data_IF_534071630138
#
_entry.id   IF_534071630138
#
_cell.length_a   1.000
_cell.length_b   1.000
_cell.length_c   1.000
_cell.angle_alpha   90.00
_cell.angle_beta   90.00
_cell.angle_gamma   90.00
#
_symmetry.space_group_name_H-M   'P 1'
#
loop_
_entity.id
_entity.type
_entity.pdbx_description
1 polymer ?
#
# COMPACT_ATOMS: atom_id res chain seq x y z
N UNK A 1 -62.45 17.57 25.76
CA UNK A 1 -62.74 16.30 26.27
C UNK A 1 -61.07 16.57 24.96
N UNK A 2 -60.29 15.36 25.34
CA UNK A 2 -59.18 15.46 24.46
C UNK A 2 -58.93 13.92 25.00
N UNK A 3 -58.66 13.95 23.44
CA UNK A 3 -58.49 12.22 22.99
C UNK A 3 -57.90 12.85 21.60
N UNK A 4 -56.58 11.86 21.20
CA UNK A 4 -56.10 10.99 21.57
C UNK A 4 -55.33 10.29 20.62
N UNK A 5 -53.73 9.73 20.92
CA UNK A 5 -52.66 9.18 20.19
C UNK A 5 -52.19 9.39 19.10
N UNK A 6 -50.75 10.50 19.08
CA UNK A 6 -50.02 9.56 18.36
C UNK A 6 -49.29 8.95 19.09
N UNK A 7 -49.28 7.69 18.16
CA UNK A 7 -48.25 6.51 18.91
C UNK A 7 -47.17 6.71 18.29
N UNK A 8 -46.26 6.34 19.64
CA UNK A 8 -44.99 6.07 19.80
C UNK A 8 -44.36 5.02 19.12
N UNK A 9 -43.39 5.32 18.37
CA UNK A 9 -42.48 4.20 17.60
C UNK A 9 -41.31 4.47 18.44
N UNK A 10 -41.09 3.57 19.65
CA UNK A 10 -39.60 3.21 19.87
C UNK A 10 -38.55 2.84 19.15
N UNK A 11 -37.38 3.63 19.12
CA UNK A 11 -36.07 3.19 18.64
C UNK A 11 -35.66 2.07 19.16
N UNK A 12 -35.95 0.89 18.74
CA UNK A 12 -35.30 -0.30 19.11
C UNK A 12 -33.74 -0.28 18.27
N UNK A 13 -32.66 0.23 18.92
CA UNK A 13 -31.38 -0.07 18.45
C UNK A 13 -31.14 -1.56 19.11
N UNK A 14 -31.68 -2.38 17.42
CA UNK A 14 -30.70 -4.01 17.68
C UNK A 14 -29.11 -3.48 16.99
N UNK A 15 -28.54 -4.04 17.72
CA UNK A 15 -26.97 -3.91 17.56
C UNK A 15 -26.66 -5.21 16.97
N UNK A 16 -26.64 -6.06 16.13
CA UNK A 16 -26.29 -7.00 15.93
C UNK A 16 -24.71 -7.01 15.07
N UNK A 17 -24.28 -7.72 15.82
CA UNK A 17 -22.77 -8.32 15.46
C UNK A 17 -22.43 -8.68 14.30
N UNK A 18 -21.20 -8.81 13.61
CA UNK A 18 -21.01 -9.03 11.80
C UNK A 18 -21.12 -10.98 12.19
N UNK A 19 -22.29 -12.38 12.32
CA UNK A 19 -22.00 -13.21 12.53
C UNK A 19 -21.70 -13.29 11.01
N UNK A 20 -20.23 -14.40 10.85
CA UNK A 20 -20.46 -14.87 9.39
C UNK A 20 -21.24 -16.17 9.29
N UNK A 21 -21.59 -16.24 8.52
CA UNK A 21 -22.20 -17.57 8.53
C UNK A 21 -22.88 -17.93 6.90
N UNK A 22 -22.09 -18.46 6.34
CA UNK A 22 -22.12 -19.05 4.73
C UNK A 22 -23.49 -19.75 4.55
N UNK A 23 -24.14 -18.79 3.80
CA UNK A 23 -25.19 -19.49 3.28
C UNK A 23 -25.28 -19.21 1.51
N UNK A 24 -24.81 -19.93 0.97
CA UNK A 24 -25.03 -20.27 -0.35
C UNK A 24 -26.13 -20.19 -0.91
N UNK A 25 -26.93 -18.75 -1.01
CA UNK A 25 -28.74 -18.92 -1.74
C UNK A 25 -28.08 -18.69 -2.96
N UNK A 26 -28.24 -19.90 -4.07
CA UNK A 26 -28.67 -19.39 -5.27
C UNK A 26 -29.58 -18.78 -5.63
N UNK A 27 -29.92 -17.68 -5.14
CA UNK A 27 -31.19 -16.88 -6.26
C UNK A 27 -30.56 -17.01 -7.65
N UNK A 28 -31.33 -18.02 -8.67
CA UNK A 28 -30.97 -17.51 -10.04
C UNK A 28 -32.13 -16.03 -10.37
N UNK A 29 -31.39 -14.91 -10.20
CA UNK A 29 -32.02 -14.29 -10.98
C UNK A 29 -31.81 -14.11 -12.47
N UNK A 30 -32.52 -14.38 -13.21
CA UNK A 30 -32.30 -14.71 -14.49
C UNK A 30 -32.25 -13.13 -15.06
N UNK A 31 -30.68 -12.51 -14.71
CA UNK A 31 -30.29 -11.04 -15.39
C UNK A 31 -29.56 -12.12 -16.92
N UNK A 32 -30.30 -11.77 -17.70
CA UNK A 32 -30.00 -11.65 -19.12
C UNK A 32 -28.88 -10.45 -19.61
N UNK A 33 -28.02 -10.54 -18.85
CA UNK A 33 -26.84 -10.06 -18.46
C UNK A 33 -26.10 -10.08 -19.88
N UNK A 34 -26.64 -9.32 -20.97
CA UNK A 34 -25.09 -8.31 -21.97
C UNK A 34 -24.33 -8.46 -21.64
N UNK A 35 -23.10 -9.37 -22.55
CA UNK A 35 -21.93 -10.02 -22.57
C UNK A 35 -21.36 -8.29 -22.00
N UNK A 36 -21.71 -7.17 -22.37
CA UNK A 36 -21.05 -5.62 -22.09
C UNK A 36 -20.64 -5.64 -20.75
N UNK A 37 -21.75 -5.89 -20.33
CA UNK A 37 -21.09 -5.66 -18.39
C UNK A 37 -19.92 -6.20 -17.58
N UNK A 38 -19.85 -7.40 -18.26
CA UNK A 38 -18.74 -8.10 -17.54
C UNK A 38 -17.49 -7.80 -18.30
N UNK A 39 -17.90 -7.45 -19.46
CA UNK A 39 -16.27 -7.09 -20.05
C UNK A 39 -15.80 -5.58 -19.78
N UNK A 40 -17.23 -4.60 -19.64
CA UNK A 40 -16.65 -3.27 -18.74
C UNK A 40 -16.04 -3.44 -16.99
N UNK A 41 -16.72 -4.29 -16.33
CA UNK A 41 -16.23 -4.77 -15.17
C UNK A 41 -14.88 -5.05 -14.90
N UNK A 42 -14.71 -6.09 -16.24
CA UNK A 42 -13.06 -6.80 -16.19
C UNK A 42 -12.11 -5.63 -17.24
N UNK A 43 -12.45 -5.31 -18.04
CA UNK A 43 -11.76 -4.66 -18.30
C UNK A 43 -10.87 -3.20 -16.96
N UNK A 44 -12.27 -2.39 -16.25
CA UNK A 44 -11.74 -2.08 -15.18
C UNK A 44 -11.17 -2.64 -14.54
N UNK A 45 -11.21 -3.59 -13.69
CA UNK A 45 -10.32 -4.41 -13.51
C UNK A 45 -8.70 -3.98 -13.52
N UNK A 46 -8.67 -4.52 -14.97
CA UNK A 46 -7.43 -4.66 -15.70
C UNK A 46 -6.89 -3.46 -15.95
N UNK A 47 -7.49 -2.11 -15.80
CA UNK A 47 -7.09 -1.07 -16.25
C UNK A 47 -6.59 -0.30 -14.86
N UNK A 48 -7.16 -1.13 -13.43
CA UNK A 48 -6.90 -0.69 -12.04
C UNK A 48 -5.44 -1.24 -11.66
N UNK A 49 -5.62 -2.61 -12.23
CA UNK A 49 -4.27 -3.25 -11.90
C UNK A 49 -3.25 -2.76 -12.79
N UNK A 50 -3.11 -2.18 -13.61
CA UNK A 50 -2.21 -1.47 -14.88
C UNK A 50 -1.44 -0.53 -14.10
N UNK A 51 -2.28 0.00 -13.85
CA UNK A 51 -1.96 1.47 -13.16
C UNK A 51 -1.58 1.28 -11.59
N UNK A 52 -1.75 0.35 -10.82
CA UNK A 52 -1.25 -0.42 -9.68
C UNK A 52 0.56 -0.27 -9.65
N UNK A 53 0.34 -1.48 -10.68
CA UNK A 53 1.59 -1.92 -11.44
C UNK A 53 2.86 -0.86 -12.01
N UNK A 54 1.75 0.58 -12.67
CA UNK A 54 2.86 1.61 -13.06
C UNK A 54 3.21 2.46 -12.01
N UNK A 55 2.27 2.69 -10.95
CA UNK A 55 2.65 3.59 -9.73
C UNK A 55 3.99 3.04 -9.07
N UNK A 56 3.30 1.40 -8.55
CA UNK A 56 4.46 0.84 -8.07
C UNK A 56 6.37 0.87 -8.54
N UNK A 57 6.50 0.51 -9.75
CA UNK A 57 7.23 1.10 -10.71
C UNK A 57 8.03 2.48 -10.56
N UNK A 58 7.48 3.44 -10.53
CA UNK A 58 7.78 4.54 -10.40
C UNK A 58 8.01 4.54 -8.88
N UNK A 59 7.52 4.42 -8.03
CA UNK A 59 8.13 4.05 -6.39
C UNK A 59 9.12 3.55 -6.49
N UNK A 60 9.73 2.48 -6.95
CA UNK A 60 10.72 1.61 -7.12
C UNK A 60 11.93 2.88 -7.52
N UNK A 61 11.30 2.96 -8.48
CA UNK A 61 12.85 3.22 -9.29
C UNK A 61 13.28 4.52 -8.23
N UNK A 62 12.11 5.46 -7.76
CA UNK A 62 12.43 6.75 -7.16
C UNK A 62 13.80 5.94 -5.50
N UNK A 63 12.68 4.88 -5.66
CA UNK A 63 13.50 4.63 -3.99
C UNK A 63 15.16 4.11 -4.93
N UNK A 64 15.22 3.25 -5.19
CA UNK A 64 16.72 3.29 -5.84
C UNK A 64 17.46 4.51 -6.15
N UNK A 65 16.97 5.58 -6.68
CA UNK A 65 17.64 6.85 -7.18
C UNK A 65 18.16 7.73 -5.49
N UNK A 66 17.05 7.39 -4.87
CA UNK A 66 17.20 8.18 -3.32
C UNK A 66 18.58 6.97 -2.81
N UNK A 67 18.74 5.79 -2.55
CA UNK A 67 19.61 4.71 -2.40
C UNK A 67 20.86 5.12 -2.80
N UNK A 68 21.13 5.34 -3.87
CA UNK A 68 22.34 6.03 -4.18
C UNK A 68 22.85 6.85 -4.19
N UNK A 69 21.83 8.23 -4.43
CA UNK A 69 22.74 9.53 -3.89
C UNK A 69 23.09 8.86 -2.45
N UNK A 70 22.52 8.55 -1.72
CA UNK A 70 22.45 8.17 -0.22
C UNK A 70 23.96 7.63 0.33
N UNK A 71 23.66 6.28 -1.05
CA UNK A 71 25.41 5.97 -0.97
C UNK A 71 26.74 6.61 -1.20
N UNK A 72 26.64 7.49 -2.58
CA UNK A 72 27.38 7.92 -2.94
C UNK A 72 28.06 9.21 -2.03
N UNK A 73 27.10 10.25 -1.18
CA UNK A 73 26.93 11.20 -0.22
C UNK A 73 27.81 10.39 1.32
N UNK A 74 27.46 9.18 1.18
CA UNK A 74 28.65 8.21 2.41
C UNK A 74 29.46 7.76 1.52
N UNK A 75 29.97 7.63 0.34
CA UNK A 75 31.34 7.46 -0.01
C UNK A 75 32.36 8.99 0.30
N UNK A 76 32.02 9.36 0.03
CA UNK A 76 32.43 11.23 -0.25
C UNK A 76 32.28 11.54 1.47
N UNK A 77 32.08 11.39 2.17
CA UNK A 77 32.27 11.62 3.69
C UNK A 77 32.87 10.73 4.32
N UNK A 78 33.00 9.53 4.10
CA UNK A 78 34.22 8.30 4.20
C UNK A 78 35.60 8.65 3.78
N UNK A 79 35.41 9.35 2.41
CA UNK A 79 36.89 9.93 1.83
C UNK A 79 37.53 10.93 2.52
N UNK A 80 36.42 11.95 2.88
CA UNK A 80 37.08 13.26 3.64
C UNK A 80 37.55 12.64 5.33
N UNK A 81 36.78 11.59 5.52
CA UNK A 81 37.29 11.09 7.26
C UNK A 81 38.51 10.35 7.37
N UNK A 82 38.83 9.69 6.44
CA UNK A 82 39.80 8.94 6.10
C UNK A 82 41.15 9.72 5.93
N UNK A 83 41.46 11.27 4.80
CA UNK A 83 41.82 12.20 4.55
C UNK A 83 42.18 12.93 5.86
N UNK A 84 41.14 12.97 6.50
CA UNK A 84 41.15 13.90 8.27
C UNK A 84 42.04 13.30 9.32
N UNK A 85 42.22 11.87 9.50
CA UNK A 85 42.86 10.78 9.82
C UNK A 85 41.46 10.29 11.67
N UNK A 86 40.43 10.42 11.15
CA UNK A 86 39.26 10.50 11.91
C UNK A 86 39.39 8.92 12.60
N UNK A 87 39.02 8.59 13.78
CA UNK A 87 38.99 7.19 14.25
C UNK A 87 38.08 5.62 13.62
N UNK A 88 38.96 4.81 13.40
CA UNK A 88 38.66 3.77 12.14
C UNK A 88 37.15 3.48 12.83
N UNK A 89 36.50 3.47 13.94
CA UNK A 89 35.27 2.79 14.45
C UNK A 89 33.83 4.23 13.84
N UNK A 90 34.31 5.30 13.50
CA UNK A 90 33.63 6.47 12.63
C UNK A 90 33.47 5.84 11.40
N UNK A 91 34.51 5.90 10.60
CA UNK A 91 34.73 5.57 9.25
C UNK A 91 34.10 4.12 9.42
N UNK A 92 34.03 3.15 9.64
CA UNK A 92 33.76 1.54 10.00
C UNK A 92 32.07 1.64 10.03
N UNK A 93 31.82 2.71 11.18
CA UNK A 93 30.32 2.59 11.18
C UNK A 93 29.34 3.60 9.91
N UNK A 94 30.14 4.44 9.45
CA UNK A 94 29.80 5.09 7.98
C UNK A 94 29.77 3.88 6.81
N UNK A 95 30.96 2.99 6.67
CA UNK A 95 30.80 1.95 5.95
C UNK A 95 29.50 0.93 5.78
N UNK A 96 29.30 0.69 7.07
CA UNK A 96 28.00 0.36 7.37
C UNK A 96 26.71 0.35 7.18
N UNK A 97 26.79 1.76 7.32
CA UNK A 97 25.33 2.35 6.72
C UNK A 97 25.77 2.37 5.29
N UNK A 98 26.33 2.78 4.50
CA UNK A 98 26.21 2.73 3.23
C UNK A 98 26.54 1.29 2.75
N UNK A 99 26.77 0.56 3.09
CA UNK A 99 26.18 -1.08 2.42
C UNK A 99 25.05 -1.17 2.81
N UNK A 100 24.05 -0.75 3.83
CA UNK A 100 22.48 -1.14 4.11
C UNK A 100 22.04 -0.58 2.67
N UNK A 101 22.64 0.42 2.11
CA UNK A 101 22.21 1.57 1.18
C UNK A 101 22.30 0.69 -0.25
N UNK A 102 23.46 -0.10 -0.07
CA UNK A 102 23.89 -0.93 -1.69
C UNK A 102 23.21 -1.98 -1.34
N UNK A 103 22.52 -2.98 -0.28
CA UNK A 103 21.41 -4.28 0.12
C UNK A 103 20.41 -3.23 -0.51
N UNK A 104 20.03 -2.71 -0.66
CA UNK A 104 18.62 -2.19 -0.88
C UNK A 104 18.43 -1.96 -2.18
N UNK A 105 19.30 -1.19 -2.77
CA UNK A 105 19.57 -0.99 -4.29
C UNK A 105 19.46 -2.02 -5.12
N UNK A 106 20.38 -3.30 -4.49
CA UNK A 106 20.52 -4.90 -4.77
C UNK A 106 18.93 -5.43 -4.77
N UNK A 107 18.11 -5.35 -3.88
CA UNK A 107 16.73 -5.80 -3.64
C UNK A 107 16.00 -5.44 -4.20
N UNK A 108 16.43 -3.57 -4.92
CA UNK A 108 15.06 -3.10 -5.29
C UNK A 108 15.75 -3.35 -7.47
N UNK A 109 16.47 -4.19 -7.51
CA UNK A 109 16.91 -4.03 -9.11
C UNK A 109 16.37 -5.55 -9.23
#
# INVERSE_FOLDING_TARGET
>A
MSEGGRSRSLLSSSSIAPSNTNRSSTRMFGFSGDDFSNSYTESWIKDSSKQRAAIDRVYQELTIDINQGLAQQLSEQIRCLEATGNPPAIIDSKRNEMQIYKARIEAAE
#
